data_IF_736282154813
#
_entry.id   IF_736282154813
#
_cell.length_a   1.000
_cell.length_b   1.000
_cell.length_c   1.000
_cell.angle_alpha   90.00
_cell.angle_beta   90.00
_cell.angle_gamma   90.00
#
_symmetry.space_group_name_H-M   'P 1'
#
loop_
_entity.id
_entity.type
_entity.pdbx_description
1 polymer ?
#
# COMPACT_ATOMS: atom_id res chain seq x y z
N UNK A 1 10.67 7.18 28.57
CA UNK A 1 9.59 8.52 27.43
C UNK A 1 9.13 7.65 26.36
N UNK A 2 7.64 7.58 26.28
CA UNK A 2 7.31 7.86 24.89
C UNK A 2 7.26 9.28 24.30
N UNK A 3 7.80 9.35 22.62
CA UNK A 3 7.71 10.60 22.40
C UNK A 3 6.63 10.07 21.24
N UNK A 4 5.37 10.98 21.02
CA UNK A 4 4.59 11.16 20.38
C UNK A 4 4.77 12.02 19.05
N UNK A 5 4.82 11.62 17.38
CA UNK A 5 5.43 12.55 16.56
C UNK A 5 4.22 12.85 15.84
N UNK A 6 3.47 13.78 15.70
CA UNK A 6 2.76 14.39 14.95
C UNK A 6 2.72 15.03 13.56
N UNK A 7 4.21 15.08 13.15
CA UNK A 7 4.83 16.05 11.79
C UNK A 7 4.08 15.64 11.12
N UNK A 8 3.96 14.39 10.76
CA UNK A 8 3.61 13.56 9.09
C UNK A 8 3.61 12.41 9.45
N UNK A 9 2.64 11.67 8.28
CA UNK A 9 2.84 10.27 8.18
C UNK A 9 3.95 9.53 8.12
N UNK A 10 4.70 10.53 7.29
CA UNK A 10 6.45 10.00 6.90
C UNK A 10 7.21 9.50 7.65
N UNK A 11 7.13 10.26 9.24
CA UNK A 11 8.05 9.52 10.15
C UNK A 11 7.75 7.76 10.90
N UNK A 12 6.05 7.68 10.14
CA UNK A 12 6.24 6.01 10.89
C UNK A 12 6.68 5.18 10.18
N UNK A 13 7.13 4.16 10.91
CA UNK A 13 7.34 3.04 10.85
C UNK A 13 6.92 1.03 11.01
N UNK A 14 7.22 0.51 9.77
CA UNK A 14 6.50 -0.51 10.15
C UNK A 14 6.56 -1.16 11.59
N UNK A 15 5.20 -1.90 11.59
CA UNK A 15 5.58 -2.63 12.75
C UNK A 15 6.54 -3.96 12.99
N UNK A 16 6.71 -4.56 13.56
CA UNK A 16 7.35 -6.17 13.20
C UNK A 16 6.56 -7.29 13.05
N UNK A 17 5.33 -6.81 13.17
CA UNK A 17 4.84 -7.94 12.26
C UNK A 17 4.74 -7.08 11.04
N UNK A 18 4.51 -5.90 10.73
CA UNK A 18 4.69 -5.85 9.17
C UNK A 18 5.97 -6.02 8.82
N UNK A 19 7.11 -5.98 9.48
CA UNK A 19 8.53 -6.44 8.44
C UNK A 19 8.50 -7.84 8.03
N UNK A 20 7.68 -8.34 9.05
CA UNK A 20 7.38 -10.14 8.71
C UNK A 20 6.67 -10.44 7.56
N UNK A 21 5.85 -9.67 7.73
CA UNK A 21 4.77 -9.52 6.16
C UNK A 21 5.43 -9.74 5.54
N UNK A 22 6.07 -8.23 5.36
CA UNK A 22 6.88 -8.04 4.16
C UNK A 22 8.09 -8.89 3.50
N UNK A 23 9.02 -9.28 4.27
CA UNK A 23 9.66 -10.42 4.11
C UNK A 23 8.92 -11.69 3.33
N UNK A 24 8.37 -12.36 3.79
CA UNK A 24 7.76 -13.38 3.56
C UNK A 24 6.08 -13.33 2.49
N UNK A 25 6.22 -12.02 1.73
CA UNK A 25 5.61 -11.61 0.71
C UNK A 25 5.85 -12.69 -0.58
N UNK A 26 4.53 -13.23 -0.92
CA UNK A 26 4.99 -13.22 -2.82
C UNK A 26 4.61 -12.56 -3.39
N UNK A 27 5.70 -12.24 -4.70
CA UNK A 27 5.89 -11.19 -5.29
C UNK A 27 5.53 -12.09 -6.58
N UNK A 28 5.57 -11.38 -7.35
CA UNK A 28 5.18 -11.31 -8.85
C UNK A 28 5.51 -10.21 -9.89
N UNK A 29 5.38 -10.26 -11.33
CA UNK A 29 5.27 -8.74 -12.08
C UNK A 29 3.92 -7.88 -11.76
N UNK A 30 4.34 -6.78 -11.15
CA UNK A 30 3.17 -5.67 -11.38
C UNK A 30 2.25 -5.45 -12.48
N UNK A 31 3.45 -5.33 -13.72
CA UNK A 31 2.89 -5.00 -15.21
C UNK A 31 2.27 -5.73 -15.53
N UNK A 32 2.25 -6.93 -15.72
CA UNK A 32 1.23 -7.95 -16.23
C UNK A 32 0.10 -8.22 -15.03
N UNK A 33 -0.46 -7.77 -13.75
CA UNK A 33 -0.72 -8.30 -12.85
C UNK A 33 -0.53 -9.42 -12.54
N UNK A 34 0.47 -10.19 -12.30
CA UNK A 34 0.79 -11.07 -11.26
C UNK A 34 1.56 -11.13 -10.02
N UNK A 35 1.22 -9.94 -9.66
CA UNK A 35 1.86 -9.94 -8.43
C UNK A 35 0.69 -10.74 -7.39
N UNK A 36 0.55 -11.15 -6.58
CA UNK A 36 -0.22 -11.82 -5.72
C UNK A 36 -0.59 -11.03 -4.41
N UNK A 37 0.38 -10.51 -3.84
CA UNK A 37 0.11 -9.42 -2.74
C UNK A 37 -0.47 -8.23 -3.38
N UNK A 38 0.16 -7.37 -4.53
CA UNK A 38 -0.63 -6.27 -4.68
C UNK A 38 -2.13 -6.02 -4.93
N UNK A 39 -1.91 -7.52 -5.64
CA UNK A 39 -3.66 -8.00 -6.33
C UNK A 39 -4.70 -8.20 -4.89
N UNK A 40 -3.76 -8.41 -3.90
CA UNK A 40 -4.74 -8.83 -2.80
C UNK A 40 -4.85 -7.63 -2.06
N UNK A 41 -3.77 -6.55 -1.65
CA UNK A 41 -4.02 -5.55 -1.10
C UNK A 41 -4.63 -4.17 -2.11
N UNK A 42 -5.25 -4.49 -3.31
CA UNK A 42 -6.05 -3.59 -4.36
C UNK A 42 -7.32 -4.12 -3.98
N UNK A 43 -7.64 -5.49 -4.08
CA UNK A 43 -9.07 -6.28 -3.57
C UNK A 43 -9.72 -5.71 -2.26
N UNK A 44 -8.61 -5.63 -1.18
CA UNK A 44 -8.87 -5.57 0.02
C UNK A 44 -9.21 -4.43 0.11
N UNK A 45 -8.64 -2.96 -0.28
CA UNK A 45 -8.69 -1.58 -0.33
C UNK A 45 -10.27 -1.04 -0.86
N UNK A 46 -10.44 -1.74 -1.89
CA UNK A 46 -11.39 -1.35 -2.92
C UNK A 46 -12.83 -2.39 -1.85
N UNK A 47 -12.71 -2.81 -1.73
CA UNK A 47 -13.90 -3.79 -0.19
C UNK A 47 -14.23 -2.94 0.78
N UNK A 48 -13.01 -2.71 1.46
CA UNK A 48 -12.92 -1.55 2.74
C UNK A 48 -13.73 -0.86 2.63
N UNK A 49 -13.37 0.05 1.30
CA UNK A 49 -13.94 1.36 0.80
C UNK A 49 -15.28 1.98 -0.06
N UNK A 50 -15.76 0.23 -0.44
CA UNK A 50 -16.68 0.23 -0.51
C UNK A 50 -17.19 0.44 -2.09
N UNK A 51 -15.61 0.58 -3.20
CA UNK A 51 -15.41 1.04 -4.31
C UNK A 51 -15.09 -0.30 -5.12
N UNK A 52 -15.12 -0.12 -6.35
CA UNK A 52 -15.25 -1.48 -7.61
C UNK A 52 -14.10 -1.80 -7.55
N UNK A 53 -13.18 -0.90 -7.38
CA UNK A 53 -11.38 -0.94 -7.68
C UNK A 53 -10.73 -0.27 -6.84
N UNK A 54 -9.82 -0.55 -6.87
CA UNK A 54 -8.59 0.79 -6.37
C UNK A 54 -7.31 -0.37 -6.87
N UNK A 55 -5.88 0.71 -7.12
CA UNK A 55 -4.82 0.63 -8.07
C UNK A 55 -4.12 1.01 -6.68
N UNK A 56 -2.87 0.20 -6.47
CA UNK A 56 -1.33 0.43 -5.89
C UNK A 56 -0.91 1.88 -6.65
N UNK A 57 -0.38 2.47 -6.20
CA UNK A 57 0.66 3.57 -6.74
C UNK A 57 1.81 3.40 -5.79
N UNK A 58 3.16 3.83 -6.46
CA UNK A 58 4.69 3.33 -5.27
C UNK A 58 4.41 5.05 -4.22
N UNK A 59 3.83 5.92 -4.70
CA UNK A 59 3.67 7.15 -3.91
C UNK A 59 2.43 8.45 -4.40
N UNK A 60 2.77 9.23 -3.40
CA UNK A 60 1.09 10.02 -3.70
C UNK A 60 1.35 10.57 -4.67
N UNK A 61 2.60 11.77 -5.39
CA UNK A 61 2.21 12.58 -6.36
C UNK A 61 1.99 11.62 -7.46
N UNK A 62 2.43 10.52 -7.95
CA UNK A 62 1.67 9.31 -8.73
C UNK A 62 0.30 9.32 -8.59
N UNK A 63 -0.45 8.89 -7.21
CA UNK A 63 -1.69 8.50 -7.21
C UNK A 63 -2.13 10.34 -7.77
N UNK A 64 -1.85 11.07 -7.37
CA UNK A 64 -2.74 12.38 -7.85
C UNK A 64 -2.30 12.68 -9.35
N UNK A 65 -1.17 12.29 -10.17
CA UNK A 65 -1.08 12.52 -11.36
C UNK A 65 -1.97 11.27 -12.24
N UNK A 66 -2.28 10.24 -11.38
CA UNK A 66 -3.37 9.10 -12.15
C UNK A 66 -4.82 9.51 -11.77
N UNK A 67 -4.77 10.46 -11.08
CA UNK A 67 -6.11 10.81 -10.98
C UNK A 67 -6.57 11.88 -11.46
N UNK A 68 -5.55 12.89 -12.19
CA UNK A 68 -5.84 14.09 -13.26
C UNK A 68 -5.65 13.83 -14.42
N UNK A 69 -5.85 12.14 -14.46
CA UNK A 69 -5.44 12.30 -16.31
C UNK A 69 -6.72 11.05 -16.37
#
# INVERSE_FOLDING_TARGET
MKTVDLRSDTVTRPSEAMRRVMAGAEVGDDVYGEDPTVNKLEAMAAELLGKEKAIFVPSGTMSNLTALL
#
